data_IF_941784209608
#
_entry.id   IF_941784209608
#
_cell.length_a   1.000
_cell.length_b   1.000
_cell.length_c   1.000
_cell.angle_alpha   90.00
_cell.angle_beta   90.00
_cell.angle_gamma   90.00
#
_symmetry.space_group_name_H-M   'P 1'
#
loop_
_entity.id
_entity.type
_entity.pdbx_description
1 polymer ?
#
# COMPACT_ATOMS: atom_id res chain seq x y z
N UNK A 1 5.83 -7.13 -7.36
CA UNK A 1 5.51 -7.67 -6.02
C UNK A 1 5.31 -9.30 -6.45
N UNK A 2 5.62 -9.83 -5.53
CA UNK A 2 5.98 -10.98 -5.39
C UNK A 2 4.62 -11.88 -4.71
N UNK A 3 4.13 -12.96 -4.74
CA UNK A 3 2.87 -13.25 -3.70
C UNK A 3 3.63 -14.28 -2.84
N UNK A 4 3.05 -14.07 -1.58
CA UNK A 4 3.96 -14.91 -0.51
C UNK A 4 5.06 -13.56 0.54
N UNK A 5 5.71 -13.20 -0.32
CA UNK A 5 5.90 -11.67 -0.23
C UNK A 5 5.68 -10.52 0.98
N UNK A 6 4.32 -10.46 1.25
CA UNK A 6 3.70 -9.83 2.20
C UNK A 6 3.34 -8.51 1.38
N UNK A 7 2.41 -7.83 1.99
CA UNK A 7 1.64 -6.58 1.46
C UNK A 7 2.81 -5.79 0.91
N UNK A 8 2.60 -5.25 -0.26
CA UNK A 8 3.53 -3.93 -0.81
C UNK A 8 2.89 -2.75 -0.21
N UNK A 9 3.45 -1.91 -0.08
CA UNK A 9 3.63 -0.23 0.42
C UNK A 9 4.19 0.26 -1.41
N UNK A 10 2.93 1.07 -2.04
CA UNK A 10 3.18 1.77 -3.37
C UNK A 10 3.91 3.11 -3.16
N UNK A 11 4.86 3.12 -3.66
CA UNK A 11 5.67 4.35 -3.86
C UNK A 11 5.07 5.40 -4.61
N UNK A 12 4.66 4.58 -5.98
CA UNK A 12 3.69 5.24 -7.50
C UNK A 12 3.14 4.15 -8.48
N UNK A 13 1.85 4.69 -8.66
CA UNK A 13 1.95 4.33 -10.28
C UNK A 13 1.78 4.77 -11.49
N UNK A 14 0.84 4.95 -12.34
CA UNK A 14 1.07 5.89 -13.24
C UNK A 14 -0.09 6.97 -12.88
N UNK A 15 -0.43 7.17 -11.89
CA UNK A 15 -1.47 8.51 -11.51
C UNK A 15 -1.40 8.72 -10.44
N UNK A 16 -0.43 7.89 -9.65
CA UNK A 16 -0.61 8.39 -7.93
C UNK A 16 1.01 8.35 -7.76
N UNK A 17 1.44 9.26 -6.99
CA UNK A 17 3.24 9.38 -6.29
C UNK A 17 2.58 9.86 -5.10
N UNK A 18 2.61 8.62 -4.05
CA UNK A 18 2.30 8.20 -2.89
C UNK A 18 3.68 9.17 -2.01
N UNK A 19 3.22 10.54 -1.08
CA UNK A 19 3.60 11.43 -0.22
C UNK A 19 4.98 10.53 0.48
N UNK A 20 5.93 10.83 0.37
CA UNK A 20 7.05 10.14 0.90
C UNK A 20 6.77 9.75 2.43
N UNK A 21 6.20 11.06 3.63
CA UNK A 21 6.04 10.99 4.35
C UNK A 21 5.22 10.04 4.68
N UNK A 22 4.06 9.46 4.40
CA UNK A 22 3.01 8.66 4.57
C UNK A 22 3.62 7.17 4.03
N UNK A 23 4.51 6.80 2.86
CA UNK A 23 5.13 6.14 2.85
C UNK A 23 6.23 5.59 3.65
N UNK A 24 6.68 6.45 3.88
CA UNK A 24 8.02 6.07 5.62
C UNK A 24 7.33 5.80 6.95
N UNK A 25 5.86 6.21 7.21
CA UNK A 25 5.05 6.26 8.42
C UNK A 25 4.78 4.87 8.22
N UNK A 26 4.21 4.20 7.20
CA UNK A 26 3.71 3.05 6.53
C UNK A 26 4.78 2.17 6.98
N UNK A 27 6.08 2.27 6.60
CA UNK A 27 7.60 1.58 6.78
C UNK A 27 7.64 1.32 8.23
N UNK A 28 8.05 2.57 8.76
CA UNK A 28 8.56 2.52 9.89
C UNK A 28 7.21 1.91 11.01
N UNK A 29 6.09 2.03 10.61
CA UNK A 29 5.26 0.81 11.21
C UNK A 29 4.93 -0.39 11.11
N UNK A 30 5.08 -0.97 9.89
CA UNK A 30 5.34 -2.32 9.32
C UNK A 30 6.60 -2.75 10.23
N UNK A 31 8.14 -2.00 10.30
CA UNK A 31 9.44 -2.58 10.93
C UNK A 31 9.43 -2.75 12.31
N UNK A 32 8.30 -1.52 12.91
CA UNK A 32 8.34 -1.96 14.73
C UNK A 32 7.51 -2.93 15.02
N UNK A 33 6.43 -3.70 13.87
CA UNK A 33 5.49 -4.51 14.38
C UNK A 33 5.93 -6.06 13.52
N UNK A 34 7.44 -5.82 13.27
CA UNK A 34 7.80 -7.10 12.52
C UNK A 34 7.03 -7.24 11.49
N UNK A 35 6.65 -6.60 10.43
CA UNK A 35 5.48 -7.07 9.08
C UNK A 35 6.49 -6.87 8.22
N UNK A 36 6.40 -8.19 7.30
CA UNK A 36 7.31 -7.86 6.17
C UNK A 36 6.85 -7.41 5.21
N UNK A 37 7.32 -6.41 4.78
CA UNK A 37 6.69 -5.70 3.45
C UNK A 37 7.65 -5.67 2.38
N UNK A 38 7.26 -5.40 1.06
CA UNK A 38 7.60 -4.88 -0.27
C UNK A 38 7.26 -3.79 -0.95
N UNK A 39 7.96 -2.71 -1.30
CA UNK A 39 8.08 -1.89 -2.21
C UNK A 39 7.50 -1.62 -3.42
N UNK A 40 6.26 -1.10 -3.98
CA UNK A 40 5.71 -1.22 -5.39
C UNK A 40 5.95 0.06 -5.99
N UNK A 41 6.64 0.08 -6.99
CA UNK A 41 6.42 0.71 -8.59
C UNK A 41 5.78 0.45 -9.46
N UNK A 42 4.80 0.46 -9.68
CA UNK A 42 4.03 0.68 -10.98
C UNK A 42 4.12 0.98 -12.17
N UNK A 43 4.14 0.85 -13.37
CA UNK A 43 4.40 1.08 -14.18
C UNK A 43 3.27 1.56 -15.19
N UNK A 44 2.22 1.13 -15.17
CA UNK A 44 0.80 1.28 -15.39
C UNK A 44 -0.17 0.77 -14.39
N UNK A 45 -1.44 1.08 -14.91
CA UNK A 45 -2.59 1.33 -14.16
C UNK A 45 -2.74 2.14 -12.96
N UNK A 46 -3.66 2.47 -12.58
CA UNK A 46 -4.04 3.73 -11.44
C UNK A 46 -4.85 3.07 -10.18
N UNK A 47 -4.52 3.39 -9.05
CA UNK A 47 -6.19 3.26 -8.14
C UNK A 47 -7.02 4.85 -7.95
N UNK A 48 -7.63 4.52 -7.17
CA UNK A 48 -8.30 5.85 -6.43
C UNK A 48 -7.27 6.82 -5.39
N UNK A 49 -6.42 6.24 -5.56
CA UNK A 49 -5.25 7.33 -4.75
C UNK A 49 -4.75 8.21 -5.68
N UNK A 50 -5.01 8.00 -7.01
CA UNK A 50 -4.85 9.36 -8.13
C UNK A 50 -5.70 10.20 -7.63
N UNK A 51 -7.43 9.78 -7.92
CA UNK A 51 -8.52 10.98 -7.72
C UNK A 51 -8.20 11.46 -6.47
N UNK A 52 -7.78 10.63 -5.19
CA UNK A 52 -7.80 11.35 -3.97
C UNK A 52 -6.86 12.31 -3.69
N UNK A 53 -5.57 11.80 -4.51
CA UNK A 53 -4.29 13.11 -4.54
C UNK A 53 -4.31 14.18 -4.69
N UNK A 54 -5.20 13.93 -6.19
CA UNK A 54 -5.61 15.60 -6.71
C UNK A 54 -6.63 16.47 -6.14
N UNK A 55 -7.33 15.98 -5.03
CA UNK A 55 -8.40 16.74 -4.43
C UNK A 55 -8.13 17.68 -4.05
N UNK A 56 -8.80 18.94 -3.99
CA UNK A 56 -8.49 20.33 -3.59
C UNK A 56 -7.08 20.52 -3.59
N UNK A 57 -6.45 21.14 -1.98
CA UNK A 57 -4.93 21.56 -2.14
C UNK A 57 -4.06 20.61 -2.21
N UNK A 58 -4.67 18.95 -3.08
CA UNK A 58 -4.32 18.27 -2.35
C UNK A 58 -4.15 16.92 -1.31
N UNK A 59 -4.32 16.12 -1.21
CA UNK A 59 -4.38 15.20 0.02
C UNK A 59 -3.16 14.35 -0.14
N UNK A 60 -2.49 14.18 1.17
CA UNK A 60 -1.26 13.00 1.43
C UNK A 60 -2.08 11.38 1.18
N UNK A 61 -1.37 10.59 0.17
CA UNK A 61 -2.04 9.28 -0.30
C UNK A 61 -1.32 8.28 0.02
N UNK A 62 -1.02 7.21 0.56
CA UNK A 62 -0.58 5.89 0.65
C UNK A 62 -1.35 4.75 0.29
N UNK A 63 -0.74 3.83 -0.13
CA UNK A 63 -1.56 2.52 -0.72
C UNK A 63 -0.83 1.08 -0.17
N UNK A 64 -1.68 0.45 0.38
CA UNK A 64 -0.94 -0.84 0.49
C UNK A 64 -2.31 -1.52 -0.56
N UNK A 65 -0.81 -2.61 -1.18
CA UNK A 65 -1.39 -3.31 -2.29
C UNK A 65 -1.42 -4.71 -1.58
N UNK A 66 -2.33 -5.87 -1.69
CA UNK A 66 -2.33 -7.27 -1.79
C UNK A 66 -1.77 -7.69 -3.28
N UNK A 67 0.08 -8.46 -3.31
CA UNK A 67 0.41 -9.09 -4.71
C UNK A 67 -0.97 -10.06 -4.93
N UNK A 68 -1.43 -9.51 -6.25
CA UNK A 68 -1.94 -10.32 -6.93
C UNK A 68 -2.08 -11.27 -8.28
N UNK A 69 -2.35 -12.13 -9.02
CA UNK A 69 -1.93 -12.68 -9.86
C UNK A 69 -3.60 -12.97 -10.63
N UNK A 70 -3.92 -12.27 -12.27
CA UNK A 70 -4.95 -12.25 -13.40
C UNK A 70 -5.98 -11.16 -12.85
N UNK A 71 -5.48 -9.97 -12.50
CA UNK A 71 -6.17 -8.89 -11.58
C UNK A 71 -6.84 -8.45 -13.20
N UNK A 72 -8.18 -8.18 -12.53
CA UNK A 72 -9.04 -7.78 -13.51
C UNK A 72 -9.89 -8.80 -14.39
N UNK A 73 -9.38 -10.02 -14.12
CA UNK A 73 -10.21 -11.76 -14.86
C UNK A 73 -10.93 -12.03 -13.94
N UNK A 74 -12.02 -12.92 -14.29
CA UNK A 74 -13.11 -13.41 -13.60
C UNK A 74 -12.31 -14.41 -12.37
N UNK A 75 -11.86 -14.72 -12.00
CA UNK A 75 -10.61 -15.64 -11.32
C UNK A 75 -8.99 -15.04 -11.01
N UNK A 76 -8.80 -14.79 -9.85
CA UNK A 76 -7.80 -14.02 -9.22
C UNK A 76 -7.00 -14.57 -8.46
N UNK A 77 -5.76 -14.13 -7.95
CA UNK A 77 -4.91 -15.29 -7.07
C UNK A 77 -4.19 -14.09 -6.18
N UNK A 78 -4.61 -15.03 -4.81
CA UNK A 78 -3.75 -14.02 -3.58
C UNK A 78 -3.59 -14.99 -2.78
N UNK A 79 -2.31 -14.65 -1.91
CA UNK A 79 -1.81 -15.66 -1.28
C UNK A 79 -2.36 -15.58 0.49
N UNK A 80 -2.58 -15.67 0.83
CA UNK A 80 -3.78 -15.88 1.94
C UNK A 80 -3.01 -15.45 3.46
N UNK A 81 -1.26 -15.28 3.34
CA UNK A 81 -0.48 -14.98 4.79
C UNK A 81 -0.27 -13.05 3.76
N UNK A 82 -0.47 -12.63 3.04
CA UNK A 82 -0.29 -11.39 2.10
C UNK A 82 -1.46 -10.93 2.43
N UNK A 83 -2.60 -11.88 2.65
CA UNK A 83 -3.92 -10.98 3.10
C UNK A 83 -3.86 -10.41 4.28
N UNK A 84 -3.54 -11.25 5.12
CA UNK A 84 -3.28 -11.54 6.47
C UNK A 84 -2.12 -10.10 7.46
N UNK A 85 -1.28 -10.48 6.68
CA UNK A 85 -0.43 -9.09 6.75
C UNK A 85 -0.88 -8.01 6.35
N UNK A 86 -1.41 -7.84 5.38
CA UNK A 86 -1.94 -6.37 4.84
C UNK A 86 -3.50 -5.88 6.18
N UNK A 87 -3.82 -7.07 6.43
CA UNK A 87 -4.91 -6.74 7.69
C UNK A 87 -3.99 -6.27 8.73
N UNK A 88 -3.01 -6.66 9.20
CA UNK A 88 -2.20 -6.60 10.29
C UNK A 88 -1.49 -4.96 10.03
N UNK A 89 -0.74 -4.86 9.24
CA UNK A 89 -0.28 -3.26 8.10
C UNK A 89 -1.43 -2.24 8.73
N UNK A 90 -1.91 -2.27 7.99
CA UNK A 90 -3.50 -1.17 8.14
C UNK A 90 -3.95 -1.47 9.40
N UNK A 91 -4.23 -2.30 10.15
CA UNK A 91 -4.67 -2.12 11.98
C UNK A 91 -3.23 -1.24 12.27
N UNK A 92 -1.92 -1.66 12.44
CA UNK A 92 -0.95 -1.26 12.73
C UNK A 92 -0.37 0.21 12.78
N UNK A 93 -1.08 0.55 11.18
CA UNK A 93 -0.92 2.45 10.81
C UNK A 93 -2.01 2.84 11.39
N UNK A 94 -3.26 2.24 11.79
CA UNK A 94 -4.29 3.00 12.57
C UNK A 94 -4.69 2.98 13.87
N UNK A 95 -3.50 2.13 14.12
CA UNK A 95 -3.56 1.65 15.97
C UNK A 95 -2.82 2.67 16.68
N UNK A 96 -2.69 4.33 16.15
CA UNK A 96 -1.86 5.24 16.87
C UNK A 96 -2.05 6.34 15.74
N UNK A 97 -2.23 7.20 16.25
CA UNK A 97 -2.41 8.89 15.78
C UNK A 97 -1.19 8.92 14.61
N UNK A 98 -1.85 9.15 12.95
CA UNK A 98 -1.10 9.41 11.94
C UNK A 98 -0.84 10.89 12.06
N UNK A 99 0.64 11.04 11.82
CA UNK A 99 1.39 12.15 12.06
C UNK A 99 2.39 12.61 11.15
N UNK A 100 2.55 13.03 10.02
CA UNK A 100 2.96 13.28 8.91
C UNK A 100 3.36 15.00 8.92
N UNK A 101 4.11 14.96 10.01
CA UNK A 101 3.92 16.71 10.29
C UNK A 101 3.50 17.26 11.36
#
# INVERSE_FOLDING_TARGET
MELGASPAIKVRDSGSRSDPRVVDLMVRRAEAAHIPYQLEVLQAGTTDATAIQLTRAGVPVGVISIPCRYIHTPSEMVDAGDVENSVKLLVEILRRPVKIG
#
